data_IF_158921835092
#
_entry.id   IF_158921835092
#
_cell.length_a   1.000
_cell.length_b   1.000
_cell.length_c   1.000
_cell.angle_alpha   90.00
_cell.angle_beta   90.00
_cell.angle_gamma   90.00
#
_symmetry.space_group_name_H-M   'P 1'
#
loop_
_entity.id
_entity.type
_entity.pdbx_description
1 polymer ?
#
# COMPACT_ATOMS: atom_id res chain seq x y z
N UNK A 1 26.49 5.61 31.78
CA UNK A 1 25.91 6.65 30.93
C UNK A 1 24.43 5.85 30.12
N UNK A 2 23.66 6.87 30.50
CA UNK A 2 22.10 5.77 30.32
C UNK A 2 21.78 6.29 28.84
N UNK A 3 21.70 4.96 27.62
CA UNK A 3 21.22 5.79 26.82
C UNK A 3 20.18 5.92 26.61
N UNK A 4 19.76 7.14 26.37
CA UNK A 4 18.38 7.70 25.82
C UNK A 4 17.96 7.21 24.32
N UNK A 5 16.86 6.35 24.99
CA UNK A 5 16.37 5.96 23.22
C UNK A 5 15.12 6.74 22.89
N UNK A 6 15.42 7.61 21.95
CA UNK A 6 14.40 8.83 21.27
C UNK A 6 13.01 8.27 21.23
N UNK A 7 12.21 8.30 21.71
CA UNK A 7 11.11 7.90 21.59
C UNK A 7 10.32 8.55 20.19
N UNK A 8 9.65 7.26 19.51
CA UNK A 8 9.41 7.36 18.23
C UNK A 8 8.35 8.69 18.12
N UNK A 9 8.73 9.64 17.45
CA UNK A 9 7.72 10.74 16.83
C UNK A 9 6.40 10.31 16.42
N UNK A 10 5.08 10.62 17.43
CA UNK A 10 4.09 10.31 16.56
C UNK A 10 3.27 10.37 15.77
N UNK A 11 3.96 9.69 14.50
CA UNK A 11 3.38 9.29 13.19
C UNK A 11 1.55 10.43 13.07
N UNK A 12 1.59 10.97 12.14
CA UNK A 12 0.27 11.45 11.84
C UNK A 12 -0.76 10.10 11.47
N UNK A 13 -1.35 9.54 12.66
CA UNK A 13 -2.38 8.76 12.46
C UNK A 13 -3.46 8.91 11.90
N UNK A 14 -3.44 8.47 10.42
CA UNK A 14 -4.70 8.61 9.32
C UNK A 14 -5.80 7.88 9.88
N UNK A 15 -6.46 8.45 10.01
CA UNK A 15 -7.95 8.30 10.18
C UNK A 15 -8.41 6.86 9.31
N UNK A 16 -8.62 5.72 9.87
CA UNK A 16 -8.88 4.13 9.47
C UNK A 16 -10.53 3.79 9.02
N UNK A 17 -11.49 4.91 9.36
CA UNK A 17 -12.70 4.37 9.43
C UNK A 17 -13.11 3.81 8.27
N UNK A 18 -13.57 2.59 8.52
CA UNK A 18 -13.67 1.63 7.31
C UNK A 18 -12.87 0.78 6.66
N UNK A 19 -11.86 0.83 6.70
CA UNK A 19 -10.70 0.25 6.33
C UNK A 19 -10.07 -1.10 7.27
N UNK A 20 -9.89 -2.12 6.60
CA UNK A 20 -9.75 -3.73 7.10
C UNK A 20 -8.05 -3.42 6.80
N UNK A 21 -7.70 -4.52 7.52
CA UNK A 21 -5.96 -4.71 7.18
C UNK A 21 -6.00 -5.85 6.32
N UNK A 22 -4.89 -6.39 5.80
CA UNK A 22 -4.58 -7.15 4.65
C UNK A 22 -3.30 -7.46 4.77
N UNK A 23 -3.06 -9.05 5.33
CA UNK A 23 -1.56 -8.91 5.62
C UNK A 23 -1.44 -9.64 4.04
N UNK A 24 -0.25 -9.00 3.35
CA UNK A 24 0.88 -9.97 2.64
C UNK A 24 2.01 -10.00 2.41
N UNK A 25 2.63 -10.91 1.63
CA UNK A 25 4.24 -11.18 1.53
C UNK A 25 4.44 -10.33 0.23
N UNK A 26 5.67 -10.22 0.53
CA UNK A 26 6.33 -8.85 -1.07
C UNK A 26 7.83 -9.13 -0.44
N UNK A 27 8.31 -8.63 -1.68
CA UNK A 27 10.19 -8.47 -1.66
C UNK A 27 10.67 -7.33 -0.66
N UNK A 28 11.47 -7.79 -0.20
CA UNK A 28 11.96 -6.57 0.88
C UNK A 28 12.15 -5.37 0.65
N UNK A 29 13.00 -5.70 -1.30
CA UNK A 29 13.36 -3.97 -1.67
C UNK A 29 12.48 -3.61 -1.95
N UNK A 30 11.27 -4.41 -2.97
CA UNK A 30 9.49 -3.78 -2.82
C UNK A 30 9.03 -3.11 -1.95
N UNK A 31 8.76 -3.57 -0.82
CA UNK A 31 8.52 -2.56 0.50
C UNK A 31 9.20 -1.47 0.61
N UNK A 32 9.85 -1.42 0.61
CA UNK A 32 11.19 -0.12 1.29
C UNK A 32 10.76 0.77 -0.10
N UNK A 33 10.84 0.78 -0.97
CA UNK A 33 10.70 1.26 -2.41
C UNK A 33 9.25 1.74 -2.51
N UNK A 34 8.43 1.03 -1.93
CA UNK A 34 6.70 1.74 -1.82
C UNK A 34 6.41 2.62 -0.61
N UNK A 35 7.25 2.35 -0.05
CA UNK A 35 7.40 3.39 1.91
C UNK A 35 8.17 4.41 1.43
N UNK A 36 9.59 4.28 0.63
CA UNK A 36 9.99 5.77 0.21
C UNK A 36 8.88 6.55 -0.83
N UNK A 37 8.09 5.88 -1.88
CA UNK A 37 7.41 6.69 -2.48
C UNK A 37 6.26 7.26 -1.66
N UNK A 38 5.84 7.00 -0.76
CA UNK A 38 4.25 7.00 -0.09
C UNK A 38 4.86 8.20 0.78
N UNK A 39 6.49 8.65 1.08
CA UNK A 39 6.71 9.33 2.18
C UNK A 39 7.19 10.73 0.94
N UNK A 40 7.77 10.93 -0.48
CA UNK A 40 7.67 11.51 -1.36
C UNK A 40 6.53 12.43 -1.63
N UNK A 41 5.08 11.47 -1.92
CA UNK A 41 4.15 11.69 -1.72
C UNK A 41 3.29 12.31 -0.77
N UNK A 42 3.80 12.29 0.30
CA UNK A 42 3.41 12.71 1.55
C UNK A 42 1.95 11.95 2.19
N UNK A 43 1.65 10.70 1.57
CA UNK A 43 0.71 9.76 1.48
C UNK A 43 0.96 8.62 2.63
N UNK A 44 0.24 7.99 3.05
CA UNK A 44 0.37 6.69 3.98
C UNK A 44 0.15 5.47 2.49
N UNK A 45 1.10 4.76 3.00
CA UNK A 45 1.53 3.77 1.61
C UNK A 45 0.65 2.36 1.72
N UNK A 46 -0.30 2.64 2.67
CA UNK A 46 -1.97 1.76 2.17
C UNK A 46 -2.51 2.24 1.24
N UNK A 47 -2.26 3.63 1.01
CA UNK A 47 -3.04 4.60 0.23
C UNK A 47 -2.59 4.15 -1.17
N UNK A 48 -1.18 4.43 -1.73
CA UNK A 48 -0.46 3.45 -2.86
C UNK A 48 -0.81 2.30 -3.27
N UNK A 49 -0.37 1.30 -2.25
CA UNK A 49 -0.94 -0.05 -2.20
C UNK A 49 -2.64 -0.33 -2.35
N UNK A 50 -3.24 0.89 -2.12
CA UNK A 50 -5.20 0.86 -2.82
C UNK A 50 -5.09 0.91 -4.19
N UNK A 51 -4.35 2.05 -4.24
CA UNK A 51 -3.93 2.34 -5.92
C UNK A 51 -3.46 1.21 -6.40
N UNK A 52 -2.80 0.93 -6.56
CA UNK A 52 -1.69 -0.78 -7.28
C UNK A 52 -3.22 -1.75 -7.07
N UNK A 53 -3.72 -1.95 -6.17
CA UNK A 53 -5.25 -3.01 -5.97
C UNK A 53 -5.89 -2.72 -7.29
N UNK A 54 -6.46 -1.09 -7.04
CA UNK A 54 -7.65 -0.54 -7.87
C UNK A 54 -6.94 -1.19 -9.60
N UNK A 55 -6.01 -0.66 -9.49
CA UNK A 55 -5.36 -0.80 -10.92
C UNK A 55 -5.16 -2.07 -11.53
N UNK A 56 -4.78 -3.00 -10.72
CA UNK A 56 -4.79 -4.60 -11.00
C UNK A 56 -6.15 -5.20 -11.22
N UNK A 57 -6.75 -4.98 -10.35
CA UNK A 57 -8.55 -5.28 -10.51
C UNK A 57 -9.05 -4.97 -11.67
N UNK A 58 -8.84 -3.42 -12.01
CA UNK A 58 -9.50 -3.06 -13.23
C UNK A 58 -8.89 -3.93 -14.72
N UNK A 59 -7.40 -4.37 -14.49
CA UNK A 59 -6.66 -4.72 -15.65
C UNK A 59 -7.41 -5.95 -15.47
N UNK A 60 -7.71 -6.69 -14.76
CA UNK A 60 -8.09 -8.36 -14.28
C UNK A 60 -9.26 -8.26 -15.07
N UNK A 61 -10.49 -7.05 -14.43
CA UNK A 61 -11.62 -7.34 -15.10
C UNK A 61 -11.77 -7.16 -16.77
N UNK A 62 -10.48 -6.26 -17.38
CA UNK A 62 -10.90 -6.49 -18.71
C UNK A 62 -10.39 -7.75 -19.47
N UNK A 63 -9.17 -8.64 -18.50
CA UNK A 63 -9.09 -9.70 -19.01
C UNK A 63 -10.41 -10.70 -18.81
N UNK A 64 -10.92 -10.86 -17.92
CA UNK A 64 -12.01 -11.63 -17.83
C UNK A 64 -13.36 -11.33 -19.23
N UNK A 65 -13.39 -10.31 -19.34
CA UNK A 65 -14.64 -9.76 -19.84
C UNK A 65 -14.10 -10.07 -21.42
N UNK A 66 -12.36 -9.91 -22.02
CA UNK A 66 -12.24 -10.76 -23.09
C UNK A 66 -12.10 -11.68 -23.44
N UNK A 67 -12.04 -12.73 -22.14
CA UNK A 67 -12.14 -14.25 -22.48
C UNK A 67 -13.13 -14.85 -22.47
N UNK A 68 -14.74 -13.84 -21.92
CA UNK A 68 -16.33 -14.24 -22.23
C UNK A 68 -16.56 -14.09 -23.18
N UNK A 69 -15.76 -12.61 -24.07
CA UNK A 69 -16.51 -12.03 -25.48
C UNK A 69 -16.05 -12.98 -26.80
N UNK A 70 -14.72 -14.06 -26.25
CA UNK A 70 -14.39 -14.78 -27.72
C UNK A 70 -15.17 -15.83 -27.52
N UNK A 71 -16.07 -16.10 -28.61
CA UNK A 71 -16.64 -17.20 -29.01
C UNK A 71 -15.96 -18.24 -28.69
#
# INVERSE_FOLDING_TARGET
MAVRTKLPKRGMRTPKAGRVQFLAMMDPDVVADIKLAAEEERRPAWDVMEEAAKDWLKRRARRIARKTAKP
#
